data_IF_275172614749
#
_entry.id   IF_275172614749
#
_cell.length_a   1.000
_cell.length_b   1.000
_cell.length_c   1.000
_cell.angle_alpha   90.00
_cell.angle_beta   90.00
_cell.angle_gamma   90.00
#
_symmetry.space_group_name_H-M   'P 1'
#
loop_
_entity.id
_entity.type
_entity.pdbx_description
1 polymer ?
#
# COMPACT_ATOMS: atom_id res chain seq x y z
N UNK A 1 0.86 17.42 -0.32
CA UNK A 1 1.03 16.26 -0.06
C UNK A 1 1.91 16.09 0.70
N UNK A 2 2.54 15.15 1.99
CA UNK A 2 3.82 15.29 3.14
C UNK A 2 4.59 14.46 2.62
N UNK A 3 5.27 15.00 2.14
CA UNK A 3 6.99 15.00 1.82
C UNK A 3 7.88 13.86 2.74
N UNK A 4 7.12 13.97 4.18
CA UNK A 4 7.35 13.10 4.99
C UNK A 4 6.21 12.31 5.79
N UNK A 5 6.40 11.39 6.58
CA UNK A 5 5.80 10.79 7.73
C UNK A 5 6.46 10.14 9.45
N UNK A 6 6.22 10.31 10.23
CA UNK A 6 6.52 10.45 11.13
C UNK A 6 7.98 11.03 11.23
N UNK A 7 8.13 12.05 10.88
CA UNK A 7 10.13 12.74 10.39
C UNK A 7 10.29 12.37 9.49
N UNK A 8 10.07 11.01 9.12
CA UNK A 8 11.15 10.95 7.72
C UNK A 8 10.64 10.55 6.65
N UNK A 9 11.63 11.22 5.58
CA UNK A 9 11.21 11.73 4.34
C UNK A 9 11.06 10.46 3.43
N UNK A 10 9.75 10.67 2.61
CA UNK A 10 9.29 10.05 1.88
C UNK A 10 9.63 10.18 0.03
N UNK A 11 9.67 8.98 -0.48
CA UNK A 11 9.46 9.20 -1.52
C UNK A 11 8.65 8.28 -2.78
N UNK A 12 8.62 8.42 -4.07
CA UNK A 12 7.38 8.03 -4.70
C UNK A 12 8.32 7.22 -6.34
N UNK A 13 7.37 6.35 -6.69
CA UNK A 13 8.07 5.29 -7.76
C UNK A 13 6.67 5.06 -7.96
N UNK A 14 6.62 4.94 -9.63
CA UNK A 14 5.12 5.48 -10.06
C UNK A 14 5.66 4.12 -11.05
N UNK A 15 4.10 3.12 -11.46
CA UNK A 15 3.52 2.62 -12.43
C UNK A 15 2.54 2.77 -13.02
N UNK A 16 2.04 1.45 -13.52
CA UNK A 16 1.25 1.87 -14.75
C UNK A 16 -0.53 1.93 -13.67
N UNK A 17 -0.76 1.47 -12.44
CA UNK A 17 -2.19 1.32 -12.02
C UNK A 17 -1.40 1.80 -10.45
N UNK A 18 -0.81 2.29 -10.05
CA UNK A 18 -0.44 2.14 -8.90
C UNK A 18 0.92 3.23 -8.53
N UNK A 19 1.30 3.85 -7.52
CA UNK A 19 2.33 4.53 -7.38
C UNK A 19 2.64 4.37 -6.19
N UNK A 20 3.73 4.23 -5.21
CA UNK A 20 4.19 3.45 -4.08
C UNK A 20 5.07 4.60 -3.30
N UNK A 21 4.15 5.32 -1.95
CA UNK A 21 5.14 6.26 -1.07
C UNK A 21 6.31 5.53 0.68
N UNK A 22 7.29 5.34 0.19
CA UNK A 22 8.42 4.64 0.72
C UNK A 22 9.54 5.55 1.18
N UNK A 23 10.48 5.14 2.44
CA UNK A 23 11.06 5.41 3.01
C UNK A 23 12.25 5.41 2.07
N UNK A 24 13.73 5.89 2.17
CA UNK A 24 14.96 5.15 1.53
C UNK A 24 14.98 3.86 1.38
N UNK A 25 15.03 3.34 2.88
CA UNK A 25 15.34 2.00 2.90
C UNK A 25 14.32 1.02 2.43
N UNK A 26 13.11 1.51 2.37
CA UNK A 26 12.20 0.22 1.68
C UNK A 26 12.35 0.05 0.04
N UNK A 27 13.19 0.85 -0.32
CA UNK A 27 13.48 0.83 -1.77
C UNK A 27 12.80 -0.31 -2.51
N UNK A 28 13.85 -1.54 -1.82
CA UNK A 28 13.59 -2.70 -2.88
C UNK A 28 12.17 -3.41 -2.60
N UNK A 29 11.39 -2.94 -1.55
CA UNK A 29 10.51 -3.63 -0.45
C UNK A 29 9.25 -2.74 -1.90
N UNK A 30 9.19 -1.58 -1.84
CA UNK A 30 8.77 -0.83 -3.04
C UNK A 30 8.73 -1.20 -4.31
N UNK A 31 9.55 -1.56 -5.20
CA UNK A 31 9.81 -1.83 -6.47
C UNK A 31 8.90 -3.12 -6.46
N UNK A 32 8.96 -3.95 -5.22
CA UNK A 32 8.25 -5.44 -5.36
C UNK A 32 7.40 -5.10 -5.22
N UNK A 33 6.72 -4.50 -4.73
CA UNK A 33 5.21 -4.27 -4.15
C UNK A 33 4.97 -4.04 -5.45
N UNK A 34 5.34 -2.59 -6.01
CA UNK A 34 4.86 -1.82 -7.37
C UNK A 34 4.49 -2.88 -8.66
N UNK A 35 5.53 -3.74 -9.05
CA UNK A 35 5.50 -5.04 -9.58
C UNK A 35 4.34 -6.08 -9.03
N UNK A 36 3.89 -6.02 -8.24
CA UNK A 36 3.22 -6.90 -7.79
C UNK A 36 1.67 -6.42 -7.71
N UNK A 37 1.66 -5.19 -7.19
CA UNK A 37 0.10 -4.52 -8.11
C UNK A 37 -0.27 -4.08 -9.44
N UNK A 38 0.73 -3.74 -10.07
CA UNK A 38 0.59 -3.82 -11.58
C UNK A 38 0.03 -4.82 -12.32
N UNK A 39 1.08 -6.36 -11.60
CA UNK A 39 0.71 -7.11 -12.23
C UNK A 39 -0.90 -7.93 -11.42
N UNK A 40 -1.75 -7.32 -10.62
CA UNK A 40 -2.68 -8.11 -10.75
C UNK A 40 -3.39 -8.66 -11.98
N UNK A 41 -4.50 -9.47 -11.62
CA UNK A 41 -5.52 -9.85 -12.63
C UNK A 41 -6.51 -9.12 -12.55
N UNK A 42 -7.11 -8.55 -13.66
CA UNK A 42 -8.32 -7.59 -13.78
C UNK A 42 -9.25 -8.38 -13.04
N UNK A 43 -10.13 -7.94 -11.50
CA UNK A 43 -11.00 -8.28 -10.63
C UNK A 43 -12.09 -8.23 -11.48
N UNK A 44 -12.71 -9.63 -11.47
CA UNK A 44 -14.01 -10.33 -12.25
C UNK A 44 -15.06 -8.96 -12.09
N UNK A 45 -15.74 -9.34 -12.88
CA UNK A 45 -16.82 -8.03 -13.24
C UNK A 45 -16.88 -6.32 -13.23
N UNK A 46 -15.58 -6.22 -13.03
CA UNK A 46 -15.03 -5.09 -13.21
C UNK A 46 -13.71 -4.55 -14.66
N UNK A 47 -14.23 -3.70 -15.08
CA UNK A 47 -13.41 -3.08 -16.06
C UNK A 47 -11.50 -3.29 -15.48
N UNK A 48 -11.04 -3.72 -16.89
CA UNK A 48 -9.18 -3.54 -16.45
C UNK A 48 -8.43 -2.84 -16.07
N UNK A 49 -9.22 -1.56 -15.78
CA UNK A 49 -8.60 -0.22 -15.64
C UNK A 49 -8.50 -0.37 -14.31
N UNK A 50 -9.54 -1.10 -13.70
CA UNK A 50 -9.77 -1.06 -11.89
C UNK A 50 -9.24 -2.13 -11.18
N UNK A 51 -8.53 -1.92 -9.64
CA UNK A 51 -8.31 -0.32 -9.09
C UNK A 51 -7.31 0.45 -10.49
N UNK A 52 -7.16 1.52 -10.55
CA UNK A 52 -6.43 2.25 -11.03
C UNK A 52 -5.59 3.78 -10.27
N UNK A 53 -4.66 4.07 -10.76
CA UNK A 53 -4.13 5.59 -9.76
C UNK A 53 -4.28 5.23 -8.50
N UNK A 54 -3.77 3.91 -8.24
CA UNK A 54 -3.66 3.37 -6.87
C UNK A 54 -2.65 4.62 -5.97
N UNK A 55 -2.51 4.90 -4.62
CA UNK A 55 -1.93 4.74 -4.27
C UNK A 55 -1.48 4.02 -2.74
N UNK A 56 0.22 3.32 -3.08
CA UNK A 56 0.12 2.30 -1.65
C UNK A 56 0.86 3.25 -0.65
N UNK A 57 1.26 3.06 0.55
CA UNK A 57 1.70 3.87 1.07
C UNK A 57 3.11 2.81 2.21
N UNK A 58 4.02 2.76 1.77
CA UNK A 58 4.68 2.21 3.34
C UNK A 58 4.82 2.68 4.00
N UNK A 59 4.20 2.29 5.59
CA UNK A 59 4.31 3.23 6.59
C UNK A 59 5.63 2.13 7.07
N UNK A 60 6.64 2.42 7.68
CA UNK A 60 8.01 2.87 8.02
C UNK A 60 8.03 2.23 9.48
N UNK A 61 6.96 2.73 10.62
CA UNK A 61 6.45 2.49 11.50
C UNK A 61 4.98 2.76 11.87
N UNK A 62 4.90 2.65 12.94
CA UNK A 62 3.08 2.40 13.61
C UNK A 62 2.75 3.74 13.62
N UNK A 63 3.55 4.79 13.93
CA UNK A 63 3.16 5.89 13.74
C UNK A 63 2.70 6.61 12.64
N UNK A 64 4.03 6.19 11.61
CA UNK A 64 3.30 6.61 10.07
C UNK A 64 2.44 5.88 9.95
N UNK A 65 2.15 4.55 9.86
CA UNK A 65 0.47 3.82 9.70
C UNK A 65 -0.24 4.57 10.21
N UNK A 66 -0.30 4.89 10.95
CA UNK A 66 -1.79 5.61 12.16
C UNK A 66 -1.42 7.01 11.51
N UNK A 67 -0.57 8.17 10.83
CA UNK A 67 -0.73 8.97 10.37
C UNK A 67 -1.72 9.18 9.32
N UNK A 68 -1.07 8.21 8.33
CA UNK A 68 -1.72 8.27 7.11
C UNK A 68 -3.15 7.53 7.37
N UNK A 69 -3.49 6.53 8.38
CA UNK A 69 -4.84 6.07 8.39
C UNK A 69 -5.65 6.70 9.21
N UNK A 70 -5.38 8.08 9.91
CA UNK A 70 -6.04 8.47 10.89
C UNK A 70 -6.32 7.80 12.29
N UNK A 71 -5.67 6.97 12.98
CA UNK A 71 -5.43 5.69 13.87
C UNK A 71 -7.05 5.56 14.35
N UNK A 72 -7.81 5.13 13.64
CA UNK A 72 -9.11 4.45 13.16
C UNK A 72 -9.42 2.97 13.17
N UNK A 73 -7.70 2.59 12.72
CA UNK A 73 -7.25 1.03 12.31
C UNK A 73 -7.45 0.39 13.39
N UNK A 74 -7.82 -0.98 13.67
CA UNK A 74 -6.97 -1.78 14.62
C UNK A 74 -5.16 -2.19 14.08
N UNK A 75 -4.47 -2.19 15.07
CA UNK A 75 -3.19 -2.08 15.43
C UNK A 75 -3.11 -3.88 14.74
N UNK A 76 -3.88 -4.78 14.78
CA UNK A 76 -3.30 -5.95 14.45
C UNK A 76 -3.75 -5.83 12.84
N UNK A 77 -3.91 -5.00 12.44
CA UNK A 77 -4.56 -4.96 10.34
C UNK A 77 -2.73 -5.32 9.84
N UNK A 78 -3.03 -6.44 9.50
CA UNK A 78 -1.46 -6.48 8.15
C UNK A 78 -1.32 -5.68 6.93
N UNK A 79 -2.59 -4.83 7.05
CA UNK A 79 -2.75 -3.84 5.40
C UNK A 79 -4.13 -3.05 5.43
N UNK A 80 -4.44 -2.28 4.79
CA UNK A 80 -5.64 -1.45 5.24
C UNK A 80 -5.77 -0.55 3.83
N UNK A 81 -7.30 -1.06 3.49
CA UNK A 81 -7.97 -0.28 2.22
C UNK A 81 -8.53 1.21 2.52
N UNK A 82 -8.27 2.72 2.21
CA UNK A 82 -9.27 3.47 2.45
C UNK A 82 -9.60 4.08 1.11
N UNK A 83 -10.53 3.20 0.39
CA UNK A 83 -11.27 3.40 -0.53
C UNK A 83 -11.47 4.88 -1.49
N UNK A 84 -12.37 5.68 -0.36
CA UNK A 84 -12.56 6.70 -0.61
C UNK A 84 -11.05 7.67 -1.04
N UNK A 85 -10.21 7.65 -0.67
CA UNK A 85 -8.68 8.15 -1.53
C UNK A 85 -8.36 7.19 -2.49
N UNK A 86 -8.41 6.09 -2.61
CA UNK A 86 -8.04 4.99 -3.18
C UNK A 86 -6.48 4.62 -2.86
N UNK A 87 -6.34 4.44 -1.40
CA UNK A 87 -5.28 4.61 -0.73
C UNK A 87 -5.10 3.18 -0.19
N UNK A 88 -3.91 2.21 -0.58
CA UNK A 88 -3.76 0.90 0.21
C UNK A 88 -2.30 1.23 1.26
N UNK A 89 -2.67 0.88 2.50
CA UNK A 89 -1.60 1.43 3.36
C UNK A 89 -1.06 0.09 4.19
N UNK A 90 0.25 -0.05 4.31
CA UNK A 90 0.64 -1.27 4.93
C UNK A 90 2.16 -1.15 5.52
N UNK A 91 2.15 -1.67 6.22
CA UNK A 91 3.64 -1.16 7.52
C UNK A 91 5.07 -2.32 6.56
N UNK A 92 6.25 -1.83 7.09
CA UNK A 92 7.58 -2.18 7.00
C UNK A 92 8.02 -2.38 7.78
N UNK A 93 7.86 -1.59 8.77
CA UNK A 93 8.10 -1.97 10.48
C UNK A 93 8.68 -3.79 10.76
N UNK A 94 9.75 -3.48 11.75
CA UNK A 94 10.61 -4.39 11.87
C UNK A 94 9.28 -5.69 11.95
N UNK A 95 9.70 -7.56 11.36
CA UNK A 95 8.83 -8.04 11.70
C UNK A 95 8.27 -8.18 10.52
N UNK A 96 7.66 -7.24 9.80
CA UNK A 96 6.60 -7.19 8.94
C UNK A 96 7.31 -8.28 7.67
N UNK A 97 6.36 -9.12 6.83
CA UNK A 97 6.65 -9.82 6.02
C UNK A 97 5.52 -9.67 4.44
N UNK A 98 5.69 -8.58 4.02
CA UNK A 98 4.52 -8.09 3.15
C UNK A 98 4.86 -8.76 1.90
N UNK A 99 6.18 -9.43 1.69
CA UNK A 99 6.08 -10.40 0.30
C UNK A 99 6.26 -11.97 0.52
N UNK A 100 5.99 -11.91 1.80
CA UNK A 100 5.21 -13.81 1.82
C UNK A 100 4.15 -13.89 0.96
N UNK A 101 4.14 -15.29 1.58
CA UNK A 101 2.99 -16.11 1.04
C UNK A 101 1.51 -14.78 1.42
N UNK A 102 1.79 -14.80 3.15
CA UNK A 102 0.42 -14.15 4.10
C UNK A 102 0.45 -12.34 3.61
N UNK A 103 1.74 -11.45 3.73
CA UNK A 103 1.93 -10.19 3.04
C UNK A 103 1.43 -10.72 1.41
N UNK A 104 1.91 -11.08 0.49
CA UNK A 104 1.05 -10.94 -0.81
C UNK A 104 -0.82 -11.32 -0.78
N UNK A 105 -1.40 -12.19 0.13
CA UNK A 105 -2.54 -12.44 -0.07
C UNK A 105 -3.14 -11.10 1.08
N UNK A 106 -2.69 -10.52 1.97
CA UNK A 106 -3.14 -9.06 2.62
C UNK A 106 -3.05 -7.91 1.07
N UNK A 107 -2.31 -7.74 0.83
CA UNK A 107 -1.99 -6.99 -0.68
C UNK A 107 -2.81 -7.10 -1.65
N UNK A 108 -3.34 -8.25 -1.46
CA UNK A 108 -4.33 -8.70 -2.63
C UNK A 108 -5.74 -8.34 -2.10
N UNK A 109 -6.14 -8.91 -1.03
CA UNK A 109 -7.09 -8.52 -0.46
C UNK A 109 -7.28 -6.89 -0.27
N UNK A 110 -6.15 -5.89 0.05
CA UNK A 110 -6.52 -4.45 -0.04
C UNK A 110 -6.74 -3.81 -1.37
N UNK A 111 -6.27 -4.66 -2.08
CA UNK A 111 -6.29 -4.24 -3.66
C UNK A 111 -7.46 -4.38 -4.12
N UNK A 112 -8.24 -5.34 -3.63
CA UNK A 112 -9.60 -6.19 -4.25
C UNK A 112 -10.42 -4.69 -3.74
N UNK A 113 -10.41 -4.64 -2.40
CA UNK A 113 -11.57 -3.50 -1.15
C UNK A 113 -11.67 -2.08 -2.61
N UNK A 114 -10.38 -1.13 -2.96
CA UNK A 114 -10.12 -0.27 -3.68
C UNK A 114 -11.16 -0.31 -5.04
N UNK A 115 -10.92 -1.69 -5.62
CA UNK A 115 -11.67 -2.06 -6.68
C UNK A 115 -13.54 -2.04 -6.33
N UNK A 116 -14.06 -2.05 -5.38
CA UNK A 116 -15.28 -2.31 -5.34
C UNK A 116 -16.00 -1.22 -4.46
N UNK A 117 -15.13 -0.07 -4.61
CA UNK A 117 -15.58 1.13 -3.50
C UNK A 117 -16.43 1.92 -4.88
#
# INVERSE_FOLDING_TARGET
>A
MTDSLAGEPYRRISGERAYIDFTAEDSLVAAAVLGFLDGQAALPGLPDSVPGTVRAVLAHSLEAFDEVTGSVVPEWSGGVAIPRLSTLVVTTAKGSRLLDLEGRRTLRHEWAHLGLA
#
